data_IF_160016261448
#
_entry.id   IF_160016261448
#
_cell.length_a   1.000
_cell.length_b   1.000
_cell.length_c   1.000
_cell.angle_alpha   90.00
_cell.angle_beta   90.00
_cell.angle_gamma   90.00
#
_symmetry.space_group_name_H-M   'P 1'
#
loop_
_entity.id
_entity.type
_entity.pdbx_description
1 polymer ?
#
# COMPACT_ATOMS: atom_id res chain seq x y z
N UNK A 1 -5.40 -16.90 -4.64
CA UNK A 1 -4.46 -16.77 -4.31
C UNK A 1 -3.31 -17.97 -3.35
N UNK A 2 -1.99 -18.01 -4.07
CA UNK A 2 -1.20 -18.44 -2.80
C UNK A 2 -0.66 -17.73 -2.27
N UNK A 3 -0.93 -17.83 -0.69
CA UNK A 3 -0.52 -17.23 0.40
C UNK A 3 0.72 -17.77 0.50
N UNK A 4 1.73 -16.26 -0.09
CA UNK A 4 3.43 -16.59 0.36
C UNK A 4 3.94 -16.78 1.40
N UNK A 5 3.97 -17.76 2.50
CA UNK A 5 4.18 -17.67 3.74
C UNK A 5 5.48 -16.68 3.24
N UNK A 6 5.08 -15.31 4.02
CA UNK A 6 5.89 -14.89 4.65
C UNK A 6 6.43 -15.49 5.78
N UNK A 7 7.55 -16.26 5.52
CA UNK A 7 8.54 -16.74 6.17
C UNK A 7 8.16 -16.39 7.90
N UNK A 8 8.34 -16.99 8.56
CA UNK A 8 8.16 -16.54 10.40
C UNK A 8 9.57 -16.94 10.66
N UNK A 9 9.88 -15.30 10.21
CA UNK A 9 11.61 -15.07 10.83
C UNK A 9 11.56 -14.39 12.30
N UNK A 10 12.15 -15.23 13.14
CA UNK A 10 12.42 -14.98 14.26
C UNK A 10 13.06 -14.36 14.88
N UNK A 11 13.71 -13.84 14.12
CA UNK A 11 14.85 -12.69 13.61
C UNK A 11 15.20 -11.36 14.31
N UNK A 12 15.49 -11.21 15.83
CA UNK A 12 16.28 -10.19 16.66
C UNK A 12 17.15 -9.82 15.93
N UNK A 13 16.80 -8.19 15.01
CA UNK A 13 17.05 -7.32 14.95
C UNK A 13 18.50 -7.11 16.02
N UNK A 14 20.03 -7.01 15.71
CA UNK A 14 20.88 -6.73 16.30
C UNK A 14 20.53 -5.39 16.98
N UNK A 15 20.50 -5.49 18.69
CA UNK A 15 19.75 -4.34 18.96
C UNK A 15 20.86 -2.96 18.98
N UNK A 16 22.27 -3.26 18.67
CA UNK A 16 22.73 -1.91 18.03
C UNK A 16 22.08 -1.47 16.98
N UNK A 17 21.64 -1.75 15.85
CA UNK A 17 20.52 -0.96 14.97
C UNK A 17 19.47 -0.52 15.18
N UNK A 18 18.67 -1.15 16.38
CA UNK A 18 17.56 -0.51 17.19
C UNK A 18 17.60 1.07 18.26
N UNK A 19 19.60 0.98 18.70
CA UNK A 19 19.68 1.61 19.43
C UNK A 19 20.00 3.29 18.48
N UNK A 20 20.98 2.84 17.60
CA UNK A 20 21.50 3.44 16.72
C UNK A 20 20.82 4.52 15.82
N UNK A 21 19.24 3.77 14.92
CA UNK A 21 18.76 4.91 13.89
C UNK A 21 17.25 4.56 15.08
N UNK A 22 16.71 4.02 16.06
CA UNK A 22 15.60 4.40 16.71
C UNK A 22 14.06 2.94 15.48
N UNK A 23 13.14 3.20 16.15
CA UNK A 23 12.21 2.33 15.19
C UNK A 23 12.08 3.38 13.94
N UNK A 24 11.58 2.00 12.72
CA UNK A 24 11.45 2.28 11.25
C UNK A 24 10.16 3.38 11.08
N UNK A 25 10.54 4.16 10.14
CA UNK A 25 8.87 4.78 9.76
C UNK A 25 8.34 4.01 9.37
N UNK A 26 7.67 2.66 9.79
CA UNK A 26 6.51 2.28 8.93
C UNK A 26 4.92 2.76 9.03
N UNK A 27 4.38 2.15 7.59
CA UNK A 27 2.72 2.74 7.50
C UNK A 27 2.27 2.04 8.15
N UNK A 28 2.09 1.31 8.93
CA UNK A 28 1.64 0.02 9.74
C UNK A 28 2.26 -0.32 11.54
N UNK A 29 1.71 0.02 12.39
CA UNK A 29 2.47 -0.86 13.52
C UNK A 29 2.33 -2.61 13.24
N UNK A 30 1.79 -3.37 12.77
CA UNK A 30 1.78 -4.30 12.41
C UNK A 30 2.73 -5.05 11.70
N UNK A 31 3.40 -4.24 10.84
CA UNK A 31 4.27 -4.31 9.86
C UNK A 31 5.81 -4.35 10.26
N UNK A 32 5.68 -3.76 11.39
CA UNK A 32 7.01 -4.00 12.00
C UNK A 32 7.89 -5.37 11.83
N UNK A 33 7.21 -6.99 12.12
CA UNK A 33 7.58 -7.79 11.81
C UNK A 33 8.49 -8.25 10.54
N UNK A 34 7.50 -7.37 9.46
CA UNK A 34 8.05 -7.99 8.03
C UNK A 34 9.15 -7.27 8.18
N UNK A 35 9.31 -5.72 8.31
CA UNK A 35 10.50 -4.83 8.42
C UNK A 35 11.84 -5.69 8.46
N UNK A 36 11.62 -5.89 10.31
CA UNK A 36 12.70 -6.82 10.80
C UNK A 36 13.04 -8.17 9.91
N UNK A 37 12.13 -8.81 9.93
CA UNK A 37 12.60 -9.77 8.66
C UNK A 37 13.52 -9.99 8.09
N UNK A 38 13.19 -8.32 7.15
CA UNK A 38 13.90 -8.26 5.80
C UNK A 38 15.50 -7.11 6.22
N UNK A 39 15.05 -6.62 6.90
CA UNK A 39 16.17 -6.20 7.59
C UNK A 39 17.55 -7.33 8.66
N UNK A 40 16.60 -8.41 9.01
CA UNK A 40 17.68 -9.76 9.62
C UNK A 40 18.49 -10.18 8.46
N UNK A 41 17.45 -10.49 7.10
CA UNK A 41 17.97 -11.38 6.26
C UNK A 41 19.63 -10.44 5.27
N UNK A 42 19.14 -9.21 4.94
CA UNK A 42 20.26 -8.32 4.33
C UNK A 42 21.34 -8.27 5.70
N UNK A 43 21.14 -8.07 7.31
CA UNK A 43 22.53 -8.37 7.72
C UNK A 43 23.70 -9.41 8.08
N UNK A 44 22.49 -10.60 7.92
CA UNK A 44 23.04 -11.89 7.82
C UNK A 44 23.65 -12.28 6.60
N UNK A 45 22.95 -11.39 5.50
CA UNK A 45 23.57 -11.79 4.06
C UNK A 45 24.83 -11.22 4.13
N UNK A 46 25.18 -9.99 4.07
CA UNK A 46 25.65 -8.73 4.22
C UNK A 46 26.81 -8.67 5.07
N UNK A 47 26.77 -8.79 6.34
CA UNK A 47 27.59 -8.63 7.01
C UNK A 47 28.52 -7.14 7.61
N UNK A 48 27.50 -6.53 8.16
CA UNK A 48 28.31 -4.82 7.76
C UNK A 48 29.17 -4.84 9.06
N UNK A 49 30.57 -4.80 9.08
CA UNK A 49 31.19 -4.02 9.55
C UNK A 49 31.35 -2.83 10.27
N UNK A 50 30.75 -1.98 9.45
CA UNK A 50 30.94 -0.55 9.42
C UNK A 50 29.65 0.73 9.64
N UNK A 51 29.35 1.94 9.79
CA UNK A 51 28.62 2.30 10.41
C UNK A 51 27.79 2.82 8.59
N UNK A 52 28.50 2.77 7.79
CA UNK A 52 27.80 3.08 6.32
C UNK A 52 27.64 2.07 5.84
N UNK A 53 27.99 0.80 5.97
CA UNK A 53 27.46 -0.69 5.50
C UNK A 53 26.21 -0.68 5.91
N UNK A 54 26.14 -0.14 7.74
CA UNK A 54 25.12 -0.15 8.31
C UNK A 54 23.69 0.71 7.90
N UNK A 55 23.88 1.48 7.40
CA UNK A 55 22.80 2.60 6.26
C UNK A 55 22.68 2.09 5.58
N UNK A 56 23.63 1.77 4.91
CA UNK A 56 23.26 1.42 3.51
C UNK A 56 22.21 -0.28 2.99
N UNK A 57 22.46 -0.63 4.44
CA UNK A 57 21.71 -1.72 4.71
C UNK A 57 19.98 -1.69 4.70
N UNK A 58 20.16 -0.26 6.08
CA UNK A 58 18.78 0.10 6.83
C UNK A 58 18.08 0.65 5.30
N UNK A 59 18.96 1.33 4.38
CA UNK A 59 18.31 1.80 3.33
C UNK A 59 17.84 0.74 2.23
N UNK A 60 18.52 -0.35 2.26
CA UNK A 60 17.96 -1.18 1.31
C UNK A 60 16.90 -1.97 2.19
N UNK A 61 16.56 -1.79 3.69
CA UNK A 61 15.34 -2.52 3.96
C UNK A 61 13.99 -1.99 4.03
N UNK A 62 14.51 -0.56 4.23
CA UNK A 62 13.33 0.51 3.94
C UNK A 62 12.67 0.40 2.44
N UNK A 63 13.66 0.32 1.82
CA UNK A 63 13.17 0.06 0.01
C UNK A 63 12.27 -0.88 -0.35
N UNK A 64 12.96 -1.96 0.06
CA UNK A 64 12.31 -3.31 -0.31
C UNK A 64 11.09 -3.36 0.33
N UNK A 65 10.96 -2.63 2.20
CA UNK A 65 9.56 -3.01 2.39
C UNK A 65 8.61 -1.76 1.79
N UNK A 66 9.12 -0.67 1.68
CA UNK A 66 7.83 0.10 0.41
C UNK A 66 7.56 -0.34 -1.05
N UNK A 67 8.65 -1.19 -1.60
CA UNK A 67 8.09 -1.57 -2.72
C UNK A 67 7.24 -2.91 -2.45
N UNK A 68 7.23 -3.71 -1.65
CA UNK A 68 6.74 -4.47 -1.41
C UNK A 68 5.27 -4.43 -1.32
N UNK A 69 5.34 -2.97 -0.30
CA UNK A 69 3.72 -2.59 0.21
C UNK A 69 2.86 -1.69 -0.85
N UNK A 70 3.53 -0.71 -1.66
CA UNK A 70 3.28 -0.69 -3.19
C UNK A 70 2.46 -1.50 -4.15
N UNK A 71 3.34 -2.67 -4.24
CA UNK A 71 2.52 -3.45 -5.05
C UNK A 71 1.68 -4.48 -4.20
N UNK A 72 1.60 -4.35 -3.14
CA UNK A 72 0.43 -5.22 -2.37
C UNK A 72 -0.68 -4.20 -2.27
N UNK A 73 -0.77 -2.36 -2.55
CA UNK A 73 -1.36 -1.41 -2.61
C UNK A 73 -1.87 -1.57 -3.78
N UNK A 74 -1.67 -1.63 -4.80
CA UNK A 74 -2.47 -2.06 -6.27
C UNK A 74 -3.67 -2.48 -6.02
N UNK A 75 -3.82 -3.92 -6.20
CA UNK A 75 -4.75 -4.61 -6.20
C UNK A 75 -6.06 -4.84 -5.00
N UNK A 76 -5.07 -3.73 -3.82
CA UNK A 76 -6.69 -3.41 -2.85
C UNK A 76 -6.89 -2.81 -3.35
N UNK A 77 -6.28 -1.35 -3.77
CA UNK A 77 -6.95 -0.16 -4.21
C UNK A 77 -7.83 -0.06 -5.68
N UNK A 78 -7.70 -0.98 -6.75
CA UNK A 78 -8.30 -1.88 -7.92
C UNK A 78 -9.63 -2.02 -7.19
N UNK A 79 -9.83 -3.07 -6.07
CA UNK A 79 -11.05 -3.44 -5.49
C UNK A 79 -11.77 -2.33 -4.64
N UNK A 80 -11.54 -1.52 -4.38
CA UNK A 80 -11.88 -0.31 -3.09
C UNK A 80 -12.71 0.48 -4.55
N UNK A 81 -11.88 0.47 -5.39
CA UNK A 81 -12.47 1.58 -6.32
C UNK A 81 -13.83 0.91 -7.42
N UNK A 82 -13.33 -0.62 -7.29
CA UNK A 82 -14.71 -1.26 -8.18
C UNK A 82 -15.51 -1.47 -7.21
N UNK A 83 -15.83 -1.15 -5.46
CA UNK A 83 -16.39 -1.16 -4.87
C UNK A 83 -17.61 0.27 -4.70
N UNK A 84 -16.66 1.30 -4.97
CA UNK A 84 -17.21 2.29 -4.82
C UNK A 84 -17.87 2.74 -6.01
N UNK A 85 -17.70 2.14 -7.28
CA UNK A 85 -18.38 2.35 -8.48
C UNK A 85 -19.66 1.64 -8.18
N UNK A 86 -19.70 0.47 -7.74
CA UNK A 86 -21.02 -0.60 -7.97
C UNK A 86 -21.91 0.47 -6.54
N UNK A 87 -21.40 0.70 -5.15
CA UNK A 87 -21.95 1.46 -4.37
C UNK A 87 -22.63 2.66 -5.31
N UNK A 88 -21.82 3.36 -6.13
CA UNK A 88 -22.62 4.81 -6.88
C UNK A 88 -23.18 4.38 -7.89
N UNK A 89 -23.02 3.40 -8.78
CA UNK A 89 -24.62 2.65 -9.23
C UNK A 89 -25.78 2.53 -8.96
N UNK A 90 -25.48 1.66 -7.82
CA UNK A 90 -26.64 1.16 -6.35
C UNK A 90 -27.53 2.57 -6.05
N UNK A 91 -26.55 3.29 -5.71
CA UNK A 91 -27.28 4.81 -5.20
C UNK A 91 -28.16 4.84 -6.30
N UNK A 92 -27.85 5.75 -7.58
CA UNK A 92 -28.61 6.23 -8.53
C UNK A 92 -29.96 5.66 -8.82
N UNK A 93 -29.48 4.29 -8.94
CA UNK A 93 -31.04 3.34 -8.84
C UNK A 93 -31.61 3.46 -8.47
N UNK A 94 -31.15 3.35 -6.80
CA UNK A 94 -32.30 3.85 -5.65
C UNK A 94 -32.99 5.38 -5.71
N UNK A 95 -32.09 6.43 -5.78
CA UNK A 95 -32.33 7.83 -6.44
C UNK A 95 -33.67 7.93 -7.69
N UNK A 96 -33.36 7.18 -8.93
CA UNK A 96 -34.14 7.37 -9.66
C UNK A 96 -35.79 6.74 -9.36
N UNK A 97 -35.18 5.27 -8.56
CA UNK A 97 -36.50 4.60 -8.17
C UNK A 97 -37.50 5.53 -7.11
N UNK A 98 -36.74 6.33 -5.86
CA UNK A 98 -37.25 6.91 -5.39
C UNK A 98 -37.94 8.67 -6.35
N UNK A 99 -36.97 9.14 -6.98
CA UNK A 99 -37.72 9.63 -8.20
C UNK A 99 -39.19 9.56 -8.40
N UNK A 100 -39.50 8.38 -8.77
CA UNK A 100 -40.31 7.73 -9.81
C UNK A 100 -41.86 7.40 -8.91
N UNK A 101 -41.36 6.99 -7.50
CA UNK A 101 -41.99 6.65 -6.70
C UNK A 101 -42.77 8.16 -6.25
N UNK A 102 -41.51 8.65 -6.40
CA UNK A 102 -42.55 10.35 -5.68
C UNK A 102 -43.37 11.09 -6.76
N UNK A 103 -43.26 10.77 -8.11
CA UNK A 103 -43.84 11.32 -9.23
C UNK A 103 -44.94 10.45 -9.31
N UNK A 104 -45.08 8.95 -9.16
CA UNK A 104 -46.59 7.98 -8.85
C UNK A 104 -47.59 9.07 -7.74
N UNK A 105 -46.30 9.08 -6.57
CA UNK A 105 -47.52 9.37 -5.65
C UNK A 105 -48.49 11.02 -5.72
N UNK A 106 -47.55 11.70 -6.21
CA UNK A 106 -47.78 13.33 -6.63
C UNK A 106 -49.05 12.86 -7.73
N UNK A 107 -48.72 12.41 -8.68
CA UNK A 107 -49.62 12.10 -9.95
C UNK A 107 -51.18 11.55 -8.83
N UNK A 108 -50.87 10.60 -8.12
CA UNK A 108 -52.54 9.80 -7.29
C UNK A 108 -52.85 11.51 -6.62
N UNK A 109 -52.33 12.18 -5.98
CA UNK A 109 -52.41 13.33 -4.96
C UNK A 109 -53.81 14.24 -6.29
N UNK A 110 -52.72 14.39 -7.28
CA UNK A 110 -53.76 15.39 -8.20
C UNK A 110 -54.89 14.60 -8.80
N UNK A 111 -54.65 13.38 -9.10
CA UNK A 111 -55.99 12.92 -9.12
C UNK A 111 -57.11 13.31 -8.66
N UNK A 112 -56.77 12.63 -7.59
CA UNK A 112 -57.75 12.56 -5.75
C UNK A 112 -58.39 13.85 -5.77
N UNK A 113 -57.21 15.07 -6.20
CA UNK A 113 -57.94 16.43 -6.02
C UNK A 113 -59.16 16.71 -6.90
N UNK A 114 -59.13 16.06 -8.02
CA UNK A 114 -60.35 16.72 -9.09
C UNK A 114 -61.38 15.43 -10.00
N UNK A 115 -61.08 14.43 -8.71
CA UNK A 115 -62.68 13.21 -8.78
C UNK A 115 -63.46 13.69 -7.07
N UNK A 116 -64.37 13.35 -7.26
CA UNK A 116 -65.47 12.97 -6.29
C UNK A 116 -65.42 11.74 -5.10
N UNK A 117 -65.35 11.96 -4.17
CA UNK A 117 -64.26 11.48 -3.06
C UNK A 117 -64.24 10.04 -2.42
N UNK A 118 -65.33 9.19 -3.17
CA UNK A 118 -65.27 7.64 -2.52
C UNK A 118 -64.99 6.51 -3.54
N UNK A 119 -65.14 6.78 -4.84
CA UNK A 119 -64.62 4.62 -5.94
C UNK A 119 -63.75 5.28 -6.02
N UNK A 120 -63.38 6.87 -6.75
CA UNK A 120 -62.20 7.07 -7.49
C UNK A 120 -61.25 7.09 -7.16
N UNK A 121 -61.01 7.43 -5.89
CA UNK A 121 -60.25 7.08 -4.60
C UNK A 121 -59.23 5.55 -4.30
N UNK A 122 -60.68 4.96 -4.17
CA UNK A 122 -59.75 3.55 -3.94
C UNK A 122 -59.37 3.28 -5.07
N UNK A 123 -59.45 3.52 -6.34
CA UNK A 123 -59.19 3.13 -7.46
C UNK A 123 -57.45 3.66 -7.94
N UNK A 124 -57.81 4.90 -7.83
CA UNK A 124 -56.20 5.48 -7.66
C UNK A 124 -54.86 4.95 -7.12
N UNK A 125 -55.45 4.76 -5.69
CA UNK A 125 -54.76 4.63 -4.67
C UNK A 125 -54.27 3.02 -5.11
N UNK A 126 -54.90 1.90 -5.35
CA UNK A 126 -54.67 0.33 -5.98
C UNK A 126 -54.13 0.63 -7.08
N UNK A 127 -53.94 1.89 -7.79
CA UNK A 127 -52.64 1.63 -8.98
C UNK A 127 -51.64 2.43 -8.87
N UNK A 128 -51.66 3.30 -7.64
CA UNK A 128 -50.42 3.72 -7.04
C UNK A 128 -49.78 2.76 -6.58
N UNK A 129 -50.45 1.94 -5.53
CA UNK A 129 -49.30 0.80 -5.08
C UNK A 129 -48.97 -0.02 -5.98
N UNK A 130 -49.79 -0.54 -7.00
CA UNK A 130 -49.61 -1.59 -8.06
C UNK A 130 -47.82 -0.80 -8.70
N UNK A 131 -48.36 -0.09 -9.09
CA UNK A 131 -47.04 0.69 -9.46
C UNK A 131 -45.74 1.08 -8.53
N UNK A 132 -46.19 1.41 -7.75
CA UNK A 132 -45.10 1.67 -5.91
C UNK A 132 -44.06 0.22 -6.47
N UNK A 133 -45.12 -0.71 -6.47
CA UNK A 133 -44.39 -2.06 -6.40
C UNK A 133 -43.74 -2.70 -7.58
N UNK A 134 -44.36 -2.69 -9.09
CA UNK A 134 -43.32 -2.47 -10.45
C UNK A 134 -42.17 -1.67 -10.37
N UNK A 135 -42.39 -0.51 -9.79
CA UNK A 135 -40.44 0.11 -9.66
C UNK A 135 -39.92 -0.52 -8.17
N UNK A 136 -40.39 -1.10 -7.55
CA UNK A 136 -39.85 -1.72 -6.40
C UNK A 136 -39.23 -2.99 -6.92
N UNK A 137 -40.07 -3.72 -7.81
CA UNK A 137 -39.42 -4.97 -8.19
C UNK A 137 -38.37 -5.16 -9.69
N UNK A 138 -38.66 -3.29 -10.60
CA UNK A 138 -37.87 -3.10 -11.05
C UNK A 138 -36.28 -2.96 -10.79
N UNK A 139 -36.15 -2.28 -9.43
CA UNK A 139 -35.30 -1.84 -8.97
C UNK A 139 -34.77 -2.96 -8.15
N UNK A 140 -35.37 -4.07 -7.48
CA UNK A 140 -34.37 -5.33 -7.33
C UNK A 140 -33.91 -5.93 -8.43
N UNK A 141 -34.61 -5.77 -9.98
CA UNK A 141 -33.85 -6.63 -10.76
C UNK A 141 -32.89 -6.36 -11.08
N UNK A 142 -32.41 -4.90 -10.95
CA UNK A 142 -31.36 -4.25 -11.63
C UNK A 142 -30.50 -4.18 -10.73
N UNK A 143 -30.56 -4.15 -9.40
CA UNK A 143 -29.90 -4.36 -7.94
C UNK A 143 -28.54 -5.47 -7.88
N UNK A 144 -29.66 -6.73 -8.41
CA UNK A 144 -29.54 -7.70 -7.96
C UNK A 144 -28.08 -8.18 -8.35
N UNK A 145 -27.82 -8.08 -9.82
CA UNK A 145 -26.28 -8.23 -11.12
C UNK A 145 -25.43 -7.12 -10.10
N UNK A 146 -25.43 -6.38 -9.59
CA UNK A 146 -25.06 -5.55 -8.81
C UNK A 146 -24.26 -5.62 -7.76
N UNK A 147 -24.81 -6.43 -6.76
CA UNK A 147 -24.84 -7.39 -5.84
C UNK A 147 -24.19 -8.49 -5.59
N UNK A 148 -24.08 -9.38 -6.99
CA UNK A 148 -23.72 -10.46 -7.59
C UNK A 148 -22.27 -10.27 -8.40
N UNK A 149 -21.80 -8.83 -8.88
CA UNK A 149 -20.93 -8.58 -9.21
C UNK A 149 -19.93 -7.94 -8.09
N UNK A 150 -20.48 -7.66 -6.98
CA UNK A 150 -19.52 -7.23 -5.42
C UNK A 150 -19.13 -8.39 -4.97
N UNK A 151 -19.62 -9.75 -4.90
CA UNK A 151 -19.53 -11.07 -4.97
C UNK A 151 -18.67 -11.54 -5.79
N UNK A 152 -18.94 -11.54 -6.97
CA UNK A 152 -17.83 -11.76 -8.05
C UNK A 152 -16.34 -11.88 -8.46
N UNK A 153 -15.89 -12.19 -9.43
CA UNK A 153 -15.47 -12.09 -10.43
C UNK A 153 -14.89 -10.69 -10.92
N UNK A 154 -14.17 -9.83 -10.44
CA UNK A 154 -14.05 -8.36 -10.63
C UNK A 154 -13.96 -8.17 -12.34
N UNK A 155 -14.29 -7.84 -13.17
CA UNK A 155 -13.96 -7.35 -14.49
C UNK A 155 -13.28 -6.21 -14.92
N UNK A 156 -11.98 -6.49 -14.78
CA UNK A 156 -11.00 -5.73 -14.49
C UNK A 156 -10.81 -4.88 -15.83
N UNK A 157 -11.43 -5.30 -16.91
CA UNK A 157 -11.46 -4.42 -18.51
C UNK A 157 -12.42 -3.40 -18.23
N UNK A 158 -13.90 -3.92 -18.09
CA UNK A 158 -14.80 -3.20 -17.71
C UNK A 158 -14.90 -1.49 -16.82
N UNK A 159 -13.51 -1.74 -16.00
CA UNK A 159 -13.10 -0.68 -15.08
C UNK A 159 -11.67 -0.03 -15.08
N UNK A 160 -11.40 -0.62 -16.28
CA UNK A 160 -9.80 -0.01 -16.90
C UNK A 160 -9.66 1.48 -16.35
N UNK A 161 -10.58 1.80 -17.17
CA UNK A 161 -10.26 3.24 -17.40
C UNK A 161 -10.57 4.22 -16.27
N UNK A 162 -11.50 3.85 -14.94
CA UNK A 162 -11.13 4.55 -13.21
C UNK A 162 -10.08 4.36 -12.99
N UNK A 163 -9.63 3.39 -13.16
CA UNK A 163 -8.28 2.94 -12.05
C UNK A 163 -6.91 3.26 -12.54
N UNK A 164 -6.94 3.93 -13.50
CA UNK A 164 -5.93 4.20 -14.61
C UNK A 164 -4.74 5.38 -13.85
N UNK A 165 -5.68 6.48 -12.97
CA UNK A 165 -4.81 7.70 -12.51
C UNK A 165 -4.29 7.28 -11.00
N UNK A 166 -4.71 6.43 -10.41
CA UNK A 166 -4.59 5.63 -9.35
C UNK A 166 -3.60 4.70 -9.29
N UNK A 167 -3.23 3.99 -10.53
CA UNK A 167 -2.39 2.98 -11.15
C UNK A 167 -0.84 3.91 -11.16
N UNK A 168 -0.89 4.95 -11.92
CA UNK A 168 -0.44 5.98 -12.19
C UNK A 168 0.45 6.52 -11.08
N UNK A 169 -0.27 6.67 -10.18
CA UNK A 169 -0.21 7.39 -8.80
C UNK A 169 0.89 6.76 -8.20
N UNK A 170 0.61 5.60 -7.75
CA UNK A 170 1.41 4.20 -7.22
C UNK A 170 2.49 4.32 -8.27
N UNK A 171 2.32 3.82 -9.48
CA UNK A 171 3.69 3.77 -10.22
C UNK A 171 4.71 5.08 -9.94
N UNK A 172 4.25 5.93 -10.34
CA UNK A 172 5.20 7.72 -9.95
C UNK A 172 6.01 7.30 -8.83
N UNK A 173 5.61 6.30 -7.75
CA UNK A 173 6.34 5.91 -6.30
C UNK A 173 7.19 5.19 -6.12
N UNK A 174 6.61 3.90 -7.08
CA UNK A 174 7.43 2.77 -7.29
C UNK A 174 8.29 2.82 -8.11
N UNK A 175 8.79 3.56 -8.98
CA UNK A 175 9.41 3.86 -9.95
C UNK A 175 10.98 4.81 -9.07
N UNK A 176 11.06 5.76 -8.68
CA UNK A 176 11.89 6.26 -7.74
C UNK A 176 12.18 5.34 -6.77
N UNK A 177 11.64 4.25 -6.15
CA UNK A 177 11.93 3.89 -4.86
C UNK A 177 13.00 2.64 -5.68
N UNK A 178 12.52 1.87 -6.99
CA UNK A 178 13.27 0.66 -7.04
C UNK A 178 14.46 1.37 -8.36
N UNK A 179 14.67 2.36 -8.35
CA UNK A 179 15.78 3.15 -8.94
C UNK A 179 16.95 3.50 -7.68
N UNK A 180 15.99 3.77 -6.57
CA UNK A 180 17.22 4.42 -5.63
C UNK A 180 17.58 2.97 -5.07
N UNK A 181 16.79 2.13 -4.96
CA UNK A 181 17.06 0.48 -4.26
C UNK A 181 18.65 -0.16 -5.02
N UNK A 182 18.34 0.11 -6.30
CA UNK A 182 19.46 -0.07 -7.52
C UNK A 182 20.62 0.55 -7.12
N UNK A 183 20.38 1.74 -6.56
CA UNK A 183 21.46 2.74 -6.36
C UNK A 183 22.12 1.84 -5.30
N UNK A 184 21.61 2.10 -4.12
CA UNK A 184 22.01 1.54 -3.01
C UNK A 184 22.52 0.11 -2.94
N UNK A 185 22.10 -0.81 -3.94
CA UNK A 185 22.89 -1.93 -3.73
C UNK A 185 24.38 -1.90 -4.64
N UNK A 186 24.26 -0.96 -5.19
CA UNK A 186 25.52 -0.30 -6.12
C UNK A 186 26.20 0.23 -5.42
N UNK A 187 26.23 1.34 -4.58
CA UNK A 187 26.79 1.64 -3.26
C UNK A 187 27.42 0.62 -2.83
N UNK A 188 26.45 0.12 -1.69
CA UNK A 188 27.19 -1.13 -1.06
C UNK A 188 28.03 -2.21 -1.14
N UNK A 189 27.76 -2.39 -2.99
CA UNK A 189 28.92 -3.36 -3.45
C UNK A 189 30.36 -2.83 -3.73
N UNK A 190 30.23 -1.64 -4.06
CA UNK A 190 31.25 -0.80 -4.23
C UNK A 190 31.64 -0.17 -3.07
N UNK A 191 31.29 -0.29 -2.15
CA UNK A 191 31.36 -0.03 -0.67
C UNK A 191 32.62 -1.56 0.15
N UNK A 192 31.73 -2.58 -0.05
CA UNK A 192 32.11 -3.93 0.22
C UNK A 192 33.37 -4.53 -0.48
N UNK A 193 33.09 -4.12 -1.78
CA UNK A 193 34.52 -4.55 -3.03
C UNK A 193 35.69 -3.70 -3.07
N UNK A 194 35.32 -2.54 -3.20
CA UNK A 194 36.28 -0.96 -3.40
C UNK A 194 36.93 -0.74 -2.16
N UNK A 195 36.55 1.05 -2.51
CA UNK A 195 37.46 1.68 -1.88
C UNK A 195 37.32 1.43 -0.22
N UNK A 196 36.33 0.81 0.18
CA UNK A 196 35.82 0.53 1.32
C UNK A 196 36.64 -0.21 2.00
N UNK A 197 36.62 -1.76 1.22
CA UNK A 197 37.76 -2.57 1.23
C UNK A 197 38.93 -2.08 1.60
N UNK A 198 39.73 -1.31 0.68
CA UNK A 198 41.03 -0.60 0.43
C UNK A 198 40.88 0.03 1.86
N UNK A 199 40.00 0.46 2.24
CA UNK A 199 40.50 1.66 3.35
C UNK A 199 40.59 0.77 4.64
N UNK A 200 40.41 -0.05 4.71
CA UNK A 200 39.71 -1.12 5.75
C UNK A 200 41.65 -1.61 5.75
N UNK A 201 41.99 -2.65 5.02
CA UNK A 201 42.91 -3.14 4.60
C UNK A 201 44.36 -2.45 5.20
N UNK A 202 44.26 -0.57 4.66
CA UNK A 202 45.01 0.51 5.10
C UNK A 202 44.84 0.61 6.58
N UNK A 203 43.57 1.14 7.22
CA UNK A 203 43.71 0.90 8.23
C UNK A 203 43.61 -0.24 9.24
N UNK A 204 43.45 -0.99 9.34
CA UNK A 204 44.18 -2.36 9.94
C UNK A 204 45.46 -2.14 9.64
N UNK A 205 46.32 -1.76 8.42
CA UNK A 205 47.98 -1.78 8.40
C UNK A 205 48.38 -0.69 9.26
N UNK A 206 47.66 0.48 9.67
CA UNK A 206 48.43 1.48 10.19
C UNK A 206 47.90 1.45 11.44
N UNK A 207 46.85 0.96 11.93
CA UNK A 207 47.00 0.12 13.53
C UNK A 207 47.37 -0.66 14.18
N UNK A 208 48.53 -1.60 13.11
CA UNK A 208 49.05 -2.50 13.25
C UNK A 208 50.69 -1.88 13.63
N UNK A 209 50.85 -0.34 13.64
CA UNK A 209 52.20 0.33 13.77
C UNK A 209 51.71 0.80 15.41
N UNK A 210 52.56 0.32 16.44
CA UNK A 210 52.81 0.05 17.65
C UNK A 210 53.32 1.59 17.26
N UNK A 211 52.78 2.83 18.28
CA UNK A 211 53.36 3.94 18.88
C UNK A 211 54.67 4.08 18.84
N UNK A 212 55.63 3.92 18.40
CA UNK A 212 57.24 3.72 18.53
C UNK A 212 57.32 3.52 20.06
N UNK A 213 58.49 2.48 19.93
CA UNK A 213 59.64 2.71 21.06
C UNK A 213 60.59 3.98 19.94
N UNK A 214 60.31 5.00 21.06
CA UNK A 214 61.09 6.51 20.33
C UNK A 214 62.78 5.65 20.30
N UNK A 215 63.85 6.33 19.27
CA UNK A 215 64.74 5.94 19.70
C UNK A 215 65.10 7.13 20.90
N UNK A 216 65.73 6.19 22.09
CA UNK A 216 66.33 7.17 22.99
C UNK A 216 67.12 8.60 22.23
N UNK A 217 67.19 9.61 22.67
CA UNK A 217 68.14 10.77 22.68
C UNK A 217 68.98 10.54 23.31
N UNK A 218 69.88 9.71 23.47
CA UNK A 218 71.44 9.49 23.38
C UNK A 218 72.52 9.33 22.51
N UNK A 219 72.49 9.93 21.95
CA UNK A 219 73.64 10.13 21.09
C UNK A 219 74.17 11.66 20.31
N UNK A 220 73.86 12.94 21.52
CA UNK A 220 73.99 13.87 20.59
C UNK A 220 75.14 14.72 21.98
N UNK A 221 76.19 14.14 22.15
CA UNK A 221 77.83 14.59 23.10
C UNK A 221 78.42 13.69 22.61
N UNK A 222 79.63 13.97 21.54
CA UNK A 222 80.76 14.04 21.08
C UNK A 222 81.39 14.14 19.92
N UNK A 223 81.43 15.67 19.35
CA UNK A 223 83.04 15.71 18.54
C UNK A 223 83.30 17.19 18.98
#
# INVERSE_FOLDING_TARGET
>A
MSKRAVAKSTANIPGEFKDLFGPPALHKAEDEKIYNAILCDYVKDFGPLDTISRVLILDLAHYTYDIQWFRSLLPKLIREIHKRDLERRAQKLADEADGRIRDACITRDFAVKKTNPDADNVAAEAACKDKIEQIRKELRQKLEPLVKAEEGEIDEAALFQNWIPYCAAVQNQLGPLEVKFRATVRLLDGHQQGLGQRLRTIAEKTIDIEPGTSPSAEEADSI
#
